data_IF_152614252262
#
_entry.id   IF_152614252262
#
_cell.length_a   1.000
_cell.length_b   1.000
_cell.length_c   1.000
_cell.angle_alpha   90.00
_cell.angle_beta   90.00
_cell.angle_gamma   90.00
#
_symmetry.space_group_name_H-M   'P 1'
#
loop_
_entity.id
_entity.type
_entity.pdbx_description
1 polymer ?
#
# COMPACT_ATOMS: atom_id res chain seq x y z
N UNK A 1 3.04 -16.69 -4.78
CA UNK A 1 2.97 -15.72 -5.34
C UNK A 1 1.79 -14.82 -4.34
N UNK A 2 2.20 -14.02 -3.36
CA UNK A 2 1.68 -12.89 -2.68
C UNK A 2 0.69 -11.86 -3.47
N UNK A 3 1.37 -11.40 -4.80
CA UNK A 3 0.79 -10.40 -5.44
C UNK A 3 1.11 -10.46 -6.86
N UNK A 4 0.41 -9.82 -8.06
CA UNK A 4 1.04 -9.58 -9.08
C UNK A 4 0.72 -7.88 -9.26
N UNK A 5 1.58 -6.79 -9.74
CA UNK A 5 1.23 -5.81 -9.94
C UNK A 5 1.81 -5.56 -11.43
N UNK A 6 0.44 -4.97 -12.32
CA UNK A 6 0.64 -4.26 -13.47
C UNK A 6 1.38 -2.82 -13.70
N UNK A 7 2.75 -2.78 -14.32
CA UNK A 7 3.00 -0.86 -14.51
C UNK A 7 3.92 -0.87 -15.26
N UNK A 8 3.68 0.21 -15.54
CA UNK A 8 4.54 0.77 -16.98
C UNK A 8 5.90 1.51 -16.97
N UNK A 9 6.87 1.52 -18.09
CA UNK A 9 7.73 2.57 -17.93
C UNK A 9 7.22 4.36 -17.46
N UNK A 10 7.73 5.10 -16.89
CA UNK A 10 7.56 6.33 -16.69
C UNK A 10 5.79 6.31 -15.63
N UNK A 11 5.64 5.14 -14.80
CA UNK A 11 5.11 4.85 -13.92
C UNK A 11 5.77 4.83 -12.97
N UNK A 12 5.11 4.95 -11.43
CA UNK A 12 6.44 4.42 -9.78
C UNK A 12 5.35 3.17 -9.75
N UNK A 13 6.33 2.52 -9.20
CA UNK A 13 5.72 1.42 -8.06
C UNK A 13 5.60 2.30 -6.62
N UNK A 14 4.98 1.91 -5.70
CA UNK A 14 4.68 1.85 -4.64
C UNK A 14 4.67 0.10 -3.95
N UNK A 15 5.45 0.16 -2.72
CA UNK A 15 5.56 -0.98 -1.90
C UNK A 15 5.63 -0.63 -0.66
N UNK A 16 5.23 -1.39 0.12
CA UNK A 16 4.54 -1.81 1.78
C UNK A 16 4.77 -2.33 2.15
N UNK A 17 5.81 -2.18 3.63
CA UNK A 17 5.86 -3.24 4.90
C UNK A 17 4.49 -2.82 5.53
N UNK A 18 4.57 -4.20 6.46
CA UNK A 18 3.89 -4.52 7.41
C UNK A 18 3.65 -3.40 8.66
N UNK A 19 5.10 -2.62 8.99
CA UNK A 19 4.78 -1.31 9.91
C UNK A 19 4.92 0.13 9.26
N UNK A 20 3.58 -0.25 8.34
CA UNK A 20 3.78 1.10 7.50
C UNK A 20 4.51 2.16 6.47
N UNK A 21 5.55 1.60 6.20
CA UNK A 21 7.00 1.95 5.52
C UNK A 21 6.69 1.49 4.16
N UNK A 22 6.56 2.49 3.49
CA UNK A 22 6.37 2.53 1.95
C UNK A 22 7.89 2.80 0.99
N UNK A 23 7.90 2.57 0.10
CA UNK A 23 9.34 2.91 -1.04
C UNK A 23 8.48 3.05 -2.40
N UNK A 24 8.92 4.27 -2.90
CA UNK A 24 8.19 4.78 -4.29
C UNK A 24 9.62 4.47 -4.81
N UNK A 25 9.23 4.09 -6.33
CA UNK A 25 10.36 3.62 -7.11
C UNK A 25 9.75 3.71 -8.53
N UNK A 26 10.53 4.55 -9.43
CA UNK A 26 10.41 4.66 -10.78
C UNK A 26 10.76 3.69 -11.35
N UNK A 27 9.53 3.01 -12.13
CA UNK A 27 9.59 1.75 -13.64
C UNK A 27 10.10 2.26 -14.29
N UNK A 28 11.72 1.84 -14.31
CA UNK A 28 12.51 2.25 -15.23
C UNK A 28 13.53 0.84 -15.33
N UNK A 29 14.43 0.94 -16.55
CA UNK A 29 15.97 -0.06 -16.48
C UNK A 29 16.82 -0.23 -14.81
N UNK A 30 16.75 0.94 -14.42
CA UNK A 30 17.64 0.99 -13.35
C UNK A 30 17.06 0.19 -11.72
N UNK A 31 15.87 0.18 -11.90
CA UNK A 31 14.94 0.14 -10.43
C UNK A 31 14.40 -1.03 -10.91
N UNK A 32 14.03 -1.66 -11.82
CA UNK A 32 12.99 -2.75 -12.51
C UNK A 32 13.47 -3.38 -13.75
N UNK A 33 14.70 -3.86 -14.31
CA UNK A 33 14.95 -4.61 -15.10
C UNK A 33 14.38 -5.53 -15.57
N UNK A 34 14.29 -5.35 -17.30
CA UNK A 34 13.24 -6.41 -17.35
C UNK A 34 14.13 -7.90 -17.28
N UNK A 35 13.41 -8.80 -17.11
CA UNK A 35 14.64 -10.10 -16.45
C UNK A 35 12.94 -11.21 -17.32
N UNK A 36 14.28 -12.30 -17.94
CA UNK A 36 13.55 -13.61 -17.80
C UNK A 36 12.69 -14.07 -16.43
N UNK A 37 11.92 -15.10 -16.95
CA UNK A 37 11.11 -15.69 -16.18
C UNK A 37 11.88 -16.32 -14.93
N UNK A 38 13.13 -17.01 -15.07
CA UNK A 38 13.99 -17.73 -14.08
C UNK A 38 15.01 -16.99 -13.17
N UNK A 39 14.68 -15.52 -13.65
CA UNK A 39 15.48 -14.41 -12.24
C UNK A 39 14.60 -14.39 -10.89
N UNK A 40 15.97 -14.11 -10.04
CA UNK A 40 15.62 -14.00 -8.85
C UNK A 40 14.87 -12.55 -8.78
N UNK A 41 15.08 -11.51 -9.44
CA UNK A 41 15.01 -10.09 -9.36
C UNK A 41 15.57 -9.20 -8.14
N UNK A 42 15.48 -7.42 -8.73
CA UNK A 42 15.98 -7.29 -7.49
C UNK A 42 15.50 -7.61 -5.61
N UNK A 43 16.59 -6.88 -5.27
CA UNK A 43 15.55 -6.76 -4.03
C UNK A 43 15.49 -4.87 -3.86
N UNK A 44 13.48 -4.83 -3.86
CA UNK A 44 12.59 -3.53 -3.94
C UNK A 44 13.20 -2.58 -2.63
N UNK A 45 12.56 -3.28 -1.69
CA UNK A 45 12.50 -2.76 0.04
C UNK A 45 13.58 -3.65 0.83
N UNK A 46 14.15 -2.77 1.55
CA UNK A 46 14.93 -3.52 2.23
C UNK A 46 13.87 -3.45 4.13
N UNK A 47 13.66 -4.69 4.09
CA UNK A 47 13.04 -5.20 5.42
C UNK A 47 13.83 -5.13 6.86
N UNK A 48 13.51 -4.28 7.67
CA UNK A 48 13.34 -4.40 9.07
C UNK A 48 13.36 -5.87 9.73
N UNK A 49 14.03 -6.15 10.88
CA UNK A 49 13.31 -7.26 11.63
C UNK A 49 12.03 -7.43 11.79
N UNK A 50 11.71 -8.90 11.38
CA UNK A 50 9.87 -9.17 11.64
C UNK A 50 9.11 -8.18 10.92
N UNK A 51 9.72 -7.38 9.77
CA UNK A 51 8.79 -6.85 8.97
C UNK A 51 8.40 -7.92 7.49
N UNK A 52 7.44 -7.46 6.76
CA UNK A 52 6.92 -8.68 5.92
C UNK A 52 6.62 -7.36 5.02
N UNK A 53 6.78 -7.55 3.69
CA UNK A 53 6.08 -7.07 2.52
C UNK A 53 4.32 -7.21 2.39
N UNK A 54 3.70 -5.99 2.09
CA UNK A 54 2.08 -6.32 2.37
C UNK A 54 1.25 -6.15 1.39
N UNK A 55 2.35 -4.97 0.37
CA UNK A 55 1.67 -4.96 -1.51
C UNK A 55 2.62 -4.24 -1.65
N UNK A 56 1.64 -3.81 -2.94
CA UNK A 56 2.53 -3.06 -4.35
C UNK A 56 1.56 -2.91 -5.10
N UNK A 57 1.48 -1.43 -5.70
CA UNK A 57 0.65 -0.98 -6.63
C UNK A 57 1.19 -0.20 -8.12
N UNK A 58 1.13 -0.12 -9.34
CA UNK A 58 1.80 0.62 -9.90
C UNK A 58 0.63 1.70 -10.42
N UNK A 59 1.45 3.10 -10.46
CA UNK A 59 0.46 4.27 -10.40
C UNK A 59 1.12 5.16 -11.22
N UNK A 60 0.12 6.16 -12.12
CA UNK A 60 1.03 7.41 -12.36
C UNK A 60 1.37 8.01 -11.78
N UNK A 61 2.23 9.18 -11.76
CA UNK A 61 2.68 10.26 -10.80
C UNK A 61 2.11 11.00 -10.01
N UNK A 62 1.26 11.44 -10.62
CA UNK A 62 -0.03 12.26 -9.74
C UNK A 62 -1.09 11.23 -9.14
N UNK A 63 -0.95 10.00 -8.94
CA UNK A 63 -1.53 8.86 -8.23
C UNK A 63 -1.92 8.77 -6.77
N UNK A 64 -2.24 7.65 -5.81
CA UNK A 64 -2.49 8.07 -5.12
C UNK A 64 -2.61 6.86 -4.29
N UNK A 65 -2.79 6.33 -2.99
CA UNK A 65 -2.40 4.52 -2.86
C UNK A 65 -3.64 5.03 -1.57
N UNK A 66 -4.28 3.70 -1.65
CA UNK A 66 -4.98 4.02 -0.11
C UNK A 66 -4.66 2.35 0.67
N UNK A 67 -3.75 2.83 1.76
CA UNK A 67 -4.13 2.18 2.71
C UNK A 67 -4.96 1.69 3.82
N UNK A 68 -4.62 0.02 4.28
CA UNK A 68 -5.87 -0.42 5.52
C UNK A 68 -4.63 -1.13 6.91
N UNK A 69 -4.86 -0.53 7.75
CA UNK A 69 -4.12 -1.35 8.45
C UNK A 69 -5.42 -2.08 8.88
N UNK A 70 -4.37 -3.40 10.00
CA UNK A 70 -5.21 -4.44 10.81
C UNK A 70 -6.66 -3.82 11.72
N UNK A 71 -6.70 -2.56 12.22
CA UNK A 71 -7.10 -2.78 13.03
C UNK A 71 -8.42 -1.56 12.59
N UNK A 72 -8.67 -1.10 11.34
CA UNK A 72 -9.40 -0.09 10.46
C UNK A 72 -9.16 1.09 10.36
N UNK A 73 -7.76 1.17 10.00
CA UNK A 73 -7.53 2.64 10.00
C UNK A 73 -7.26 2.46 8.50
N UNK A 74 -7.69 3.94 7.59
CA UNK A 74 -7.56 3.79 5.92
C UNK A 74 -7.38 5.14 5.95
N UNK A 75 -5.97 5.57 5.24
CA UNK A 75 -5.61 6.01 4.47
C UNK A 75 -5.38 6.21 2.86
N UNK A 76 -5.58 7.67 2.47
CA UNK A 76 -5.37 7.51 1.37
C UNK A 76 -4.20 8.80 1.07
N UNK A 77 -2.99 8.22 0.66
CA UNK A 77 -1.35 9.06 0.32
C UNK A 77 -1.43 9.47 -1.31
N UNK A 78 -1.52 10.99 -1.64
CA UNK A 78 -0.36 11.62 -2.62
C UNK A 78 0.46 10.82 -2.95
N UNK A 79 1.36 10.44 -4.31
CA UNK A 79 2.50 9.82 -4.46
C UNK A 79 3.34 11.42 -4.04
N UNK A 80 2.82 12.45 -3.89
CA UNK A 80 3.37 13.87 -3.85
C UNK A 80 3.80 13.81 -2.52
N UNK A 81 3.59 12.78 -1.66
CA UNK A 81 4.16 13.10 0.03
C UNK A 81 5.12 11.70 -0.19
N UNK A 82 5.26 10.93 -1.13
CA UNK A 82 6.12 10.08 -1.08
C UNK A 82 7.13 10.65 -2.14
N UNK A 83 8.61 10.70 -1.47
CA UNK A 83 9.88 10.58 -1.84
C UNK A 83 10.01 9.48 -2.80
N UNK A 84 10.63 9.74 -4.39
CA UNK A 84 11.19 8.78 -4.97
C UNK A 84 12.37 8.03 -4.13
N UNK A 85 12.79 6.69 -3.98
CA UNK A 85 13.51 5.98 -3.73
C UNK A 85 14.58 5.94 -4.62
N UNK A 86 15.43 5.09 -4.17
CA UNK A 86 16.03 3.84 -5.04
C UNK A 86 15.81 2.46 -4.40
N UNK A 87 16.17 1.28 -5.31
CA UNK A 87 16.04 -0.29 -4.90
C UNK A 87 17.00 -0.53 -4.01
N UNK A 88 16.34 -1.08 -2.81
CA UNK A 88 17.29 -1.44 -1.72
C UNK A 88 17.51 -0.73 -0.74
N UNK A 89 16.58 0.51 -0.88
CA UNK A 89 16.20 1.24 0.20
C UNK A 89 15.51 1.00 1.33
N UNK A 90 15.53 1.41 2.40
CA UNK A 90 14.67 1.11 3.66
C UNK A 90 13.29 2.19 3.02
N UNK A 91 12.87 3.32 2.62
CA UNK A 91 11.75 3.85 2.33
C UNK A 91 11.73 4.40 3.68
N UNK A 92 10.14 5.26 3.42
CA UNK A 92 9.47 6.06 4.61
C UNK A 92 8.47 5.74 5.39
N UNK A 93 8.16 6.61 6.34
CA UNK A 93 6.83 6.32 7.05
C UNK A 93 5.50 7.07 6.15
N UNK A 94 5.02 6.31 6.06
CA UNK A 94 3.41 6.80 5.17
C UNK A 94 2.20 6.22 5.99
N UNK A 95 2.04 5.37 6.65
CA UNK A 95 0.90 5.25 7.79
C UNK A 95 1.53 5.04 8.85
N UNK A 96 1.27 5.93 10.34
CA UNK A 96 1.64 5.55 11.53
C UNK A 96 0.16 4.94 12.07
N UNK A 97 0.27 4.02 12.71
CA UNK A 97 -0.26 3.67 13.88
C UNK A 97 -0.65 4.21 15.34
N UNK A 98 -2.04 4.67 15.69
CA UNK A 98 -2.36 4.93 16.92
C UNK A 98 -2.42 3.66 18.00
N UNK A 99 -2.39 2.52 17.47
CA UNK A 99 -2.55 1.67 18.69
C UNK A 99 -1.50 0.69 18.36
N UNK A 100 -1.18 0.55 19.80
CA UNK A 100 -0.20 -0.46 19.40
C UNK A 100 -0.51 -2.11 19.65
N UNK A 101 0.28 -2.56 18.39
CA UNK A 101 0.27 -3.95 17.88
C UNK A 101 -0.53 -3.94 16.56
N UNK A 102 -1.14 -2.73 16.29
CA UNK A 102 -1.69 -2.86 14.69
C UNK A 102 -0.33 -2.61 13.37
N UNK A 103 -1.07 -3.05 12.36
CA UNK A 103 -0.01 -3.32 11.71
C UNK A 103 -0.71 -2.85 10.10
N UNK A 104 -0.18 -2.33 8.73
CA UNK A 104 -0.74 -2.63 8.07
C UNK A 104 -0.75 -3.73 7.20
N UNK A 105 -2.00 -3.98 6.69
CA UNK A 105 -2.29 -5.01 6.11
C UNK A 105 -2.61 -5.56 4.90
N UNK A 106 -2.85 -4.08 4.02
CA UNK A 106 -2.76 -4.27 2.63
C UNK A 106 -2.70 -2.64 2.05
N UNK A 107 -2.35 -2.48 1.16
CA UNK A 107 -2.37 -1.20 0.02
C UNK A 107 -3.00 -1.80 -1.47
N UNK A 108 -3.89 -0.30 -2.52
CA UNK A 108 -4.15 -0.45 -3.47
C UNK A 108 -4.20 0.95 -3.83
N UNK A 109 -4.42 0.51 -5.36
CA UNK A 109 -4.78 2.56 -6.25
C UNK A 109 -5.68 2.87 -5.20
N UNK A 110 -5.25 4.17 -5.39
CA UNK A 110 -6.40 5.01 -4.60
C UNK A 110 -7.51 5.70 -5.79
N UNK A 111 -7.19 5.59 -7.06
CA UNK A 111 -7.81 5.84 -8.52
C UNK A 111 -9.47 5.23 -8.48
N UNK A 112 -9.64 4.25 -7.69
CA UNK A 112 -10.76 3.38 -7.96
C UNK A 112 -11.60 3.85 -6.95
N UNK A 113 -12.69 4.37 -7.42
CA UNK A 113 -13.86 5.09 -6.63
C UNK A 113 -14.54 4.07 -5.60
N UNK A 114 -14.68 2.97 -5.28
CA UNK A 114 -15.41 1.74 -4.40
C UNK A 114 -14.06 1.03 -4.51
N UNK A 115 -13.96 0.58 -3.37
CA UNK A 115 -12.93 -0.32 -2.48
C UNK A 115 -14.24 -1.54 -1.99
N UNK A 116 -13.99 -2.76 -2.10
CA UNK A 116 -14.06 -3.61 -1.26
C UNK A 116 -13.23 -3.80 0.43
N UNK A 117 -13.51 -3.94 1.63
CA UNK A 117 -13.29 -4.53 2.65
C UNK A 117 -13.44 -5.71 3.00
N UNK A 118 -11.86 -6.69 2.60
CA UNK A 118 -12.65 -7.72 3.56
C UNK A 118 -12.48 -8.21 5.11
N UNK A 119 -13.06 -8.39 6.44
CA UNK A 119 -12.98 -8.95 7.54
C UNK A 119 -12.00 -10.15 7.42
N UNK A 120 -11.27 -10.54 8.89
CA UNK A 120 -10.91 -11.99 8.89
C UNK A 120 -11.63 -12.70 9.11
N UNK A 121 -13.01 -12.50 9.80
CA UNK A 121 -14.32 -13.46 9.55
C UNK A 121 -15.41 -13.95 8.28
N UNK A 122 -14.33 -13.07 7.29
CA UNK A 122 -15.40 -13.45 6.03
C UNK A 122 -16.42 -12.53 5.58
N UNK A 123 -16.73 -11.39 6.10
CA UNK A 123 -17.42 -10.50 6.12
C UNK A 123 -16.84 -9.85 5.26
N UNK A 124 -17.70 -8.74 4.78
CA UNK A 124 -17.09 -7.45 3.78
C UNK A 124 -17.67 -6.17 3.64
N UNK A 125 -17.54 -5.13 3.55
CA UNK A 125 -17.97 -3.70 3.73
C UNK A 125 -17.27 -2.93 2.17
N UNK A 126 -18.16 -2.20 2.19
CA UNK A 126 -18.32 -1.13 0.47
C UNK A 126 -17.21 0.14 1.36
N UNK A 127 -16.25 0.71 0.55
CA UNK A 127 -15.69 1.71 0.97
C UNK A 127 -16.32 2.67 0.48
N UNK A 128 -16.51 4.00 0.13
CA UNK A 128 -16.43 5.06 -0.81
C UNK A 128 -14.80 5.72 -0.68
N UNK A 129 -13.59 5.06 -2.09
CA UNK A 129 -12.75 5.47 -1.50
C UNK A 129 -12.19 6.77 -1.90
N UNK A 130 -13.02 8.26 -2.84
CA UNK A 130 -13.61 9.07 -3.23
C UNK A 130 -14.16 10.39 -1.69
N UNK A 131 -14.85 9.55 -0.84
CA UNK A 131 -14.40 10.08 0.59
C UNK A 131 -13.42 10.29 1.70
N UNK A 132 -12.59 9.39 1.25
CA UNK A 132 -11.57 9.53 2.03
C UNK A 132 -10.63 10.87 1.13
N UNK A 133 -10.81 11.73 2.06
CA UNK A 133 -9.29 12.83 2.27
C UNK A 133 -7.96 12.12 1.63
N UNK A 134 -7.41 13.14 0.72
CA UNK A 134 -6.13 12.94 0.62
C UNK A 134 -5.50 13.55 1.91
N UNK A 135 -4.76 12.42 2.29
CA UNK A 135 -3.64 13.37 3.71
C UNK A 135 -2.41 12.94 3.63
N UNK A 136 -1.46 13.81 3.84
CA UNK A 136 0.14 13.43 4.48
C UNK A 136 0.43 12.67 5.38
N UNK A 137 1.62 12.20 5.38
CA UNK A 137 1.99 11.61 6.25
C UNK A 137 2.08 11.15 7.95
N UNK A 138 1.60 12.77 7.93
CA UNK A 138 1.44 13.27 9.61
C UNK A 138 0.04 13.43 9.64
N UNK A 139 -0.73 13.61 8.78
CA UNK A 139 -2.65 14.28 9.12
C UNK A 139 -3.27 12.80 10.08
N UNK A 140 -4.20 13.08 10.43
CA UNK A 140 -5.13 12.31 10.78
C UNK A 140 -6.11 11.45 9.91
N UNK A 141 -5.84 9.66 10.14
CA UNK A 141 -6.37 9.01 9.29
C UNK A 141 -7.73 8.96 9.38
N UNK A 142 -8.32 7.75 8.49
CA UNK A 142 -10.18 7.81 9.03
C UNK A 142 -9.87 6.00 9.24
N UNK A 143 -10.69 6.33 10.49
CA UNK A 143 -11.17 4.97 11.21
C UNK A 143 -12.67 4.58 10.60
N UNK A 144 -12.58 3.05 10.14
CA UNK A 144 -13.76 2.22 9.41
C UNK A 144 -14.34 2.34 10.95
N UNK A 145 -14.60 2.57 12.21
CA UNK A 145 -15.31 2.06 12.93
C UNK A 145 -15.38 0.53 13.65
N UNK A 146 -14.66 0.00 12.97
CA UNK A 146 -14.87 -1.58 13.36
C UNK A 146 -15.41 -2.08 14.84
N UNK A 147 -15.72 -3.05 14.97
CA UNK A 147 -15.80 -3.80 16.38
C UNK A 147 -14.45 -3.85 16.73
N UNK A 148 -14.80 -4.23 17.89
CA UNK A 148 -13.77 -4.37 18.98
C UNK A 148 -12.34 -5.56 18.28
N UNK A 149 -13.53 -6.46 17.88
CA UNK A 149 -13.06 -8.42 17.61
C UNK A 149 -12.40 -7.92 16.05
N UNK A 150 -13.36 -7.02 15.43
CA UNK A 150 -13.44 -7.10 14.21
C UNK A 150 -11.50 -6.63 13.02
N UNK A 151 -11.06 -7.15 12.40
CA UNK A 151 -10.16 -6.98 12.06
C UNK A 151 -9.79 -7.11 10.40
N UNK A 152 -9.69 -5.79 9.80
CA UNK A 152 -9.17 -5.94 8.08
C UNK A 152 -8.43 -7.01 8.09
N UNK A 153 -8.60 -7.63 7.02
CA UNK A 153 -7.70 -9.00 6.13
C UNK A 153 -7.65 -8.01 5.19
N UNK A 154 -7.63 -7.61 4.00
CA UNK A 154 -7.07 -7.39 2.78
C UNK A 154 -8.45 -6.15 2.34
N UNK A 155 -7.89 -5.18 1.02
CA UNK A 155 -8.55 -4.13 0.33
C UNK A 155 -8.99 -4.91 -1.16
N UNK A 156 -10.09 -5.38 -1.46
CA UNK A 156 -10.70 -5.77 -2.72
C UNK A 156 -10.87 -4.78 -3.76
N UNK A 157 -9.99 -4.25 -4.67
CA UNK A 157 -10.33 -3.93 -5.86
C UNK A 157 -11.41 -4.26 -6.48
N UNK A 158 -12.35 -3.27 -7.21
CA UNK A 158 -12.84 -4.17 -8.09
C UNK A 158 -12.81 -4.87 -9.83
N UNK A 159 -12.62 -6.28 -9.95
CA UNK A 159 -11.62 -5.82 -11.03
C UNK A 159 -12.46 -4.93 -12.54
N UNK A 160 -11.38 -4.56 -13.25
CA UNK A 160 -11.35 -3.73 -14.04
C UNK A 160 -10.87 -4.37 -15.49
#
# INVERSE_FOLDING_TARGET
LQRAVLCREGQDLVVASSTGRLLRLAVNETNLPVMGRNAQGPVLLRLLPGETVVGATGLPEDGSVVMASRQGLIQRLPLDDLRRCQRGDIGQIGLRFAQRGDQLVDLCNGSQPLLGVLLADGRSLRLDATSLNASNTEDADTSLGLGPEDQIRELVPPLS
#
